data_IF_499250451777
#
_entry.id   IF_499250451777
#
_cell.length_a   1.000
_cell.length_b   1.000
_cell.length_c   1.000
_cell.angle_alpha   90.00
_cell.angle_beta   90.00
_cell.angle_gamma   90.00
#
_symmetry.space_group_name_H-M   'P 1'
#
loop_
_entity.id
_entity.type
_entity.pdbx_description
1 polymer ?
#
# COMPACT_ATOMS: atom_id res chain seq x y z
N UNK A 1 -55.92 -29.66 34.63
CA UNK A 1 -55.69 -29.96 33.07
C UNK A 1 -55.05 -28.14 33.23
N UNK A 2 -54.55 -27.99 32.76
CA UNK A 2 -53.58 -27.25 31.93
C UNK A 2 -52.52 -26.36 32.60
N UNK A 3 -51.79 -26.30 33.30
CA UNK A 3 -50.70 -25.54 31.81
C UNK A 3 -50.38 -23.85 32.46
N UNK A 4 -49.54 -23.84 33.25
CA UNK A 4 -49.03 -22.63 33.42
C UNK A 4 -47.72 -21.92 32.56
N UNK A 5 -48.11 -20.74 31.95
CA UNK A 5 -47.13 -20.30 31.07
C UNK A 5 -46.60 -19.05 32.11
N UNK A 6 -44.98 -19.63 32.28
CA UNK A 6 -44.20 -18.55 32.93
C UNK A 6 -43.48 -17.49 32.13
N UNK A 7 -44.02 -16.45 31.92
CA UNK A 7 -43.56 -15.56 31.47
C UNK A 7 -41.98 -15.50 31.42
N UNK A 8 -40.93 -15.39 30.53
CA UNK A 8 -39.33 -15.32 30.89
C UNK A 8 -38.56 -14.66 30.66
N UNK A 9 -38.01 -13.44 31.59
CA UNK A 9 -37.33 -12.37 30.94
C UNK A 9 -36.06 -13.07 30.59
N UNK A 10 -35.30 -12.56 29.55
CA UNK A 10 -34.12 -12.95 29.19
C UNK A 10 -33.21 -11.80 30.11
N UNK A 11 -32.35 -12.41 31.09
CA UNK A 11 -31.03 -11.60 31.44
C UNK A 11 -30.49 -10.76 30.78
N UNK A 12 -30.22 -9.42 31.45
CA UNK A 12 -29.07 -8.65 30.72
C UNK A 12 -27.82 -9.31 31.02
N UNK A 13 -26.34 -9.05 30.04
CA UNK A 13 -25.30 -9.94 29.81
C UNK A 13 -24.09 -8.68 29.84
N UNK A 14 -23.12 -9.19 30.50
CA UNK A 14 -22.27 -7.78 30.54
C UNK A 14 -21.65 -7.23 29.30
N UNK A 15 -21.87 -6.08 29.07
CA UNK A 15 -21.29 -5.30 28.27
C UNK A 15 -19.71 -5.26 27.92
N UNK A 16 -19.19 -6.18 26.79
CA UNK A 16 -17.82 -6.20 26.63
C UNK A 16 -16.90 -5.52 26.59
N UNK A 17 -16.20 -5.01 27.26
CA UNK A 17 -15.02 -4.13 27.10
C UNK A 17 -14.62 -3.68 25.71
N UNK A 18 -14.51 -2.53 25.03
CA UNK A 18 -13.96 -1.75 23.84
C UNK A 18 -12.88 -2.22 23.64
N UNK A 19 -12.34 -3.52 22.74
CA UNK A 19 -10.77 -3.55 22.30
C UNK A 19 -10.36 -2.62 21.09
N UNK A 20 -9.31 -2.39 21.13
CA UNK A 20 -8.24 -1.38 20.30
C UNK A 20 -9.12 -1.12 18.95
N UNK A 21 -9.10 0.15 18.23
CA UNK A 21 -9.59 0.23 16.72
C UNK A 21 -9.44 -0.82 15.98
N UNK A 22 -10.39 -2.09 15.16
CA UNK A 22 -10.29 -2.98 14.29
C UNK A 22 -9.29 -2.39 13.13
N UNK A 23 -8.55 -3.72 12.90
CA UNK A 23 -7.58 -3.51 11.58
C UNK A 23 -8.42 -2.85 10.42
N UNK A 24 -8.10 -2.54 9.43
CA UNK A 24 -8.79 -2.06 8.33
C UNK A 24 -8.81 -3.38 7.38
N UNK A 25 -9.30 -4.62 7.81
CA UNK A 25 -9.93 -5.76 7.17
C UNK A 25 -11.27 -6.21 7.36
N UNK A 26 -12.04 -5.42 7.54
CA UNK A 26 -13.82 -6.02 7.31
C UNK A 26 -14.27 -5.05 6.17
N UNK A 27 -14.54 -4.45 5.01
CA UNK A 27 -15.22 -3.59 4.50
C UNK A 27 -16.29 -4.23 3.44
N UNK A 28 -17.28 -5.21 4.09
CA UNK A 28 -18.93 -5.17 3.50
C UNK A 28 -19.08 -6.57 3.73
N UNK A 29 -20.45 -6.55 4.15
CA UNK A 29 -21.62 -7.21 4.69
C UNK A 29 -21.83 -7.60 3.13
N UNK A 30 -21.79 -9.21 2.77
CA UNK A 30 -22.03 -9.21 1.74
C UNK A 30 -23.60 -9.07 0.50
N UNK A 31 -24.49 -8.22 1.16
CA UNK A 31 -25.39 -8.52 1.08
C UNK A 31 -26.31 -7.35 -0.14
N UNK A 32 -25.42 -6.99 -0.49
CA UNK A 32 -25.73 -5.70 -1.54
C UNK A 32 -25.43 -6.23 -3.15
N UNK A 33 -25.89 -7.47 -3.80
CA UNK A 33 -25.77 -8.01 -5.02
C UNK A 33 -25.78 -6.79 -6.31
N UNK A 34 -24.91 -5.96 -6.30
CA UNK A 34 -24.72 -5.25 -7.23
C UNK A 34 -23.90 -6.03 -8.86
N UNK A 35 -24.93 -5.60 -9.54
CA UNK A 35 -24.30 -6.34 -10.46
C UNK A 35 -23.22 -5.48 -11.26
N UNK A 36 -22.20 -5.16 -10.41
CA UNK A 36 -21.23 -4.68 -10.99
C UNK A 36 -19.68 -5.57 -11.35
N UNK A 37 -20.13 -7.13 -11.28
CA UNK A 37 -19.41 -8.28 -11.14
C UNK A 37 -19.18 -8.83 -12.56
N UNK A 38 -20.03 -8.39 -13.57
CA UNK A 38 -20.36 -8.80 -14.71
C UNK A 38 -18.96 -8.35 -15.58
N UNK A 39 -18.29 -8.47 -16.03
CA UNK A 39 -17.03 -8.58 -17.17
C UNK A 39 -18.00 -7.78 -18.34
N UNK A 40 -17.65 -6.81 -18.40
CA UNK A 40 -18.56 -5.88 -19.12
C UNK A 40 -19.04 -6.40 -21.03
N UNK A 41 -20.28 -6.54 -21.51
CA UNK A 41 -19.93 -6.86 -22.73
C UNK A 41 -18.55 -6.21 -24.01
N UNK A 42 -17.83 -6.88 -24.59
CA UNK A 42 -17.00 -6.44 -25.12
C UNK A 42 -15.67 -5.82 -24.50
N UNK A 43 -15.54 -6.08 -23.22
CA UNK A 43 -14.58 -5.99 -22.29
C UNK A 43 -12.89 -6.67 -22.43
N UNK A 44 -13.44 -7.83 -23.30
CA UNK A 44 -11.83 -8.38 -23.67
C UNK A 44 -11.33 -7.93 -24.97
N UNK A 45 -12.53 -7.60 -25.87
CA UNK A 45 -12.44 -6.87 -27.02
C UNK A 45 -11.65 -5.55 -26.97
N UNK A 46 -12.05 -4.49 -26.31
CA UNK A 46 -11.49 -3.53 -25.76
C UNK A 46 -9.68 -3.59 -25.14
N UNK A 47 -10.14 -4.53 -24.01
CA UNK A 47 -9.03 -5.02 -23.31
C UNK A 47 -7.83 -5.07 -24.25
N UNK A 48 -8.22 -6.20 -25.42
CA UNK A 48 -6.82 -6.56 -26.56
C UNK A 48 -6.71 -5.69 -27.63
N UNK A 49 -7.52 -4.87 -27.41
CA UNK A 49 -7.36 -3.44 -28.74
C UNK A 49 -6.86 -2.83 -28.04
N UNK A 50 -7.04 -2.03 -26.75
CA UNK A 50 -5.93 -1.19 -26.49
C UNK A 50 -4.94 -1.74 -25.85
N UNK A 51 -4.47 -3.16 -25.37
CA UNK A 51 -3.18 -3.27 -25.49
C UNK A 51 -2.50 -3.41 -26.58
N UNK A 52 -3.17 -4.20 -27.51
CA UNK A 52 -2.81 -3.69 -28.93
C UNK A 52 -2.26 -2.70 -29.51
N UNK A 53 -3.15 -1.86 -28.93
CA UNK A 53 -3.06 -0.22 -29.37
C UNK A 53 -1.41 0.42 -28.56
N UNK A 54 -1.70 0.22 -27.31
CA UNK A 54 -0.43 0.56 -26.64
C UNK A 54 1.16 -0.57 -27.32
N UNK A 55 1.35 -1.25 -27.42
CA UNK A 55 2.19 -2.61 -27.36
C UNK A 55 2.53 -1.69 -28.75
N UNK A 56 1.74 -1.67 -29.73
CA UNK A 56 2.33 -0.50 -31.09
C UNK A 56 2.73 0.83 -31.18
N UNK A 57 2.10 1.43 -30.07
CA UNK A 57 2.93 2.67 -29.77
C UNK A 57 3.94 2.44 -29.11
N UNK A 58 4.23 2.06 -28.13
CA UNK A 58 5.54 1.01 -27.72
C UNK A 58 6.69 0.37 -28.47
N UNK A 59 6.25 -0.32 -29.54
CA UNK A 59 7.09 -0.72 -30.84
C UNK A 59 7.29 0.54 -31.80
N UNK A 60 6.61 1.29 -32.09
CA UNK A 60 6.72 2.68 -32.76
C UNK A 60 7.74 3.35 -31.99
N UNK A 61 7.72 3.89 -30.80
CA UNK A 61 8.59 4.31 -29.89
C UNK A 61 9.38 3.95 -29.75
N UNK A 62 9.53 1.98 -29.62
CA UNK A 62 11.16 1.62 -29.41
C UNK A 62 11.74 1.59 -30.70
N UNK A 63 11.62 1.70 -31.62
CA UNK A 63 12.13 1.64 -33.08
C UNK A 63 12.63 2.68 -33.55
N UNK A 64 12.11 3.87 -33.05
CA UNK A 64 12.18 5.54 -33.61
C UNK A 64 13.49 5.73 -32.08
N UNK A 65 13.95 5.06 -31.39
CA UNK A 65 14.78 5.26 -30.31
C UNK A 65 16.33 5.04 -30.75
N UNK A 66 17.22 5.64 -30.38
CA UNK A 66 18.43 6.35 -30.77
C UNK A 66 19.20 5.23 -29.99
N UNK A 67 20.48 4.86 -29.98
CA UNK A 67 21.47 4.05 -29.14
C UNK A 67 21.42 4.55 -27.61
N UNK A 68 21.41 5.55 -27.19
CA UNK A 68 22.00 6.06 -25.81
C UNK A 68 20.32 5.95 -24.97
N UNK A 69 19.29 5.72 -25.88
CA UNK A 69 17.97 6.24 -25.33
C UNK A 69 18.04 4.22 -24.70
N UNK A 70 18.29 3.25 -25.52
CA UNK A 70 17.88 2.05 -25.60
C UNK A 70 19.11 1.48 -24.39
N UNK A 71 20.55 2.49 -24.01
CA UNK A 71 21.12 2.38 -23.03
C UNK A 71 20.65 2.80 -21.62
N UNK A 72 19.69 3.64 -21.89
CA UNK A 72 18.75 4.19 -20.27
C UNK A 72 17.84 3.10 -19.93
N UNK A 73 17.22 2.97 -21.48
CA UNK A 73 16.12 1.84 -21.19
C UNK A 73 16.60 0.52 -20.59
N UNK A 74 17.79 0.30 -20.59
CA UNK A 74 18.74 -1.44 -20.05
C UNK A 74 19.03 -1.28 -18.89
N UNK A 75 19.25 0.19 -18.40
CA UNK A 75 19.40 0.58 -17.18
C UNK A 75 17.81 0.67 -15.98
N UNK A 76 17.33 1.14 -16.73
CA UNK A 76 15.50 1.22 -16.21
C UNK A 76 15.45 0.28 -15.62
N UNK A 77 15.45 -0.65 -17.03
CA UNK A 77 14.81 -2.24 -17.30
C UNK A 77 15.48 -3.03 -15.81
N UNK A 78 16.94 -3.43 -15.70
CA UNK A 78 17.52 -3.60 -15.05
C UNK A 78 17.69 -2.94 -13.60
N UNK A 79 16.91 -2.19 -13.17
CA UNK A 79 16.84 -1.31 -11.77
C UNK A 79 15.16 -1.54 -11.41
N UNK A 80 14.30 -1.07 -12.35
CA UNK A 80 13.30 -1.39 -11.66
C UNK A 80 12.37 -2.90 -12.08
N UNK A 81 12.87 -3.77 -13.04
CA UNK A 81 11.89 -5.28 -13.04
C UNK A 81 12.48 -6.18 -11.88
N UNK A 82 13.66 -5.79 -11.20
CA UNK A 82 13.58 -6.87 -9.94
C UNK A 82 12.86 -6.35 -8.50
N UNK A 83 12.58 -5.21 -8.67
CA UNK A 83 11.74 -4.44 -7.55
C UNK A 83 10.14 -4.86 -8.45
N UNK A 84 10.11 -4.76 -9.88
CA UNK A 84 8.48 -4.92 -9.38
C UNK A 84 8.45 -6.50 -9.71
N UNK A 85 9.24 -7.39 -10.03
CA UNK A 85 8.94 -8.81 -9.76
C UNK A 85 9.38 -9.13 -7.81
N UNK A 86 9.46 -8.68 -7.26
CA UNK A 86 9.64 -8.86 -6.01
C UNK A 86 7.96 -8.30 -5.16
N UNK A 87 7.43 -6.72 -5.60
CA UNK A 87 6.69 -6.62 -5.60
C UNK A 87 5.28 -7.51 -5.79
N UNK A 88 5.42 -7.99 -7.17
CA UNK A 88 4.44 -9.53 -7.55
C UNK A 88 4.39 -10.66 -6.41
N UNK A 89 5.66 -11.32 -6.02
CA UNK A 89 6.06 -12.11 -5.58
C UNK A 89 5.33 -11.70 -3.86
N UNK A 90 5.47 -10.51 -3.87
CA UNK A 90 5.45 -10.15 -2.11
C UNK A 90 3.66 -10.05 -2.27
N UNK A 91 2.98 -9.59 -3.09
CA UNK A 91 1.46 -9.54 -2.87
C UNK A 91 0.88 -10.82 -3.38
N UNK A 92 1.47 -12.04 -4.77
CA UNK A 92 0.89 -12.97 -4.52
C UNK A 92 0.70 -13.92 -3.22
N UNK A 93 1.91 -13.52 -2.25
CA UNK A 93 1.93 -14.52 -1.23
C UNK A 93 1.25 -14.00 0.15
N UNK A 94 0.61 -12.75 0.15
CA UNK A 94 0.10 -12.38 0.96
C UNK A 94 -1.87 -12.28 0.21
N UNK A 95 -1.75 -12.19 -1.26
CA UNK A 95 -3.42 -12.39 -1.88
C UNK A 95 -3.52 -13.97 -1.21
N UNK A 96 -2.28 -15.14 -1.81
CA UNK A 96 -2.76 -16.53 -1.29
C UNK A 96 -3.02 -16.86 0.21
N UNK A 97 -2.88 -15.90 0.96
CA UNK A 97 -2.80 -15.72 2.53
C UNK A 97 -1.74 -16.83 3.11
N UNK A 98 -0.59 -16.46 2.06
CA UNK A 98 0.74 -17.82 2.57
C UNK A 98 1.23 -16.85 3.81
N UNK A 99 1.51 -15.58 3.67
CA UNK A 99 2.29 -15.16 4.66
C UNK A 99 1.09 -13.26 4.86
N UNK A 100 0.94 -12.92 6.11
CA UNK A 100 0.31 -11.42 6.20
C UNK A 100 1.41 -10.40 5.87
N UNK A 101 0.75 -9.54 5.32
CA UNK A 101 1.68 -8.19 5.27
C UNK A 101 2.16 -7.67 6.58
N UNK A 102 2.14 -8.17 7.56
CA UNK A 102 3.22 -7.83 8.78
C UNK A 102 4.45 -8.65 8.72
N UNK A 103 3.97 -10.29 8.61
CA UNK A 103 5.13 -11.07 8.34
C UNK A 103 6.30 -10.81 7.15
N UNK A 104 5.13 -10.35 6.14
CA UNK A 104 6.51 -9.95 4.70
C UNK A 104 7.27 -8.63 5.02
N UNK A 105 6.52 -7.88 5.64
CA UNK A 105 7.09 -6.67 6.14
C UNK A 105 8.51 -6.90 7.29
N UNK A 106 8.32 -7.81 7.73
CA UNK A 106 8.84 -8.67 8.78
C UNK A 106 10.17 -8.76 8.21
N UNK A 107 10.13 -10.17 7.25
CA UNK A 107 11.43 -10.64 6.63
C UNK A 107 12.40 -9.59 5.64
N UNK A 108 11.60 -8.44 5.12
CA UNK A 108 12.07 -7.80 4.54
C UNK A 108 12.92 -6.59 5.08
N UNK A 109 12.45 -6.21 7.06
CA UNK A 109 13.51 -5.47 7.92
C UNK A 109 14.53 -6.56 8.01
N UNK A 110 14.34 -7.27 8.17
CA UNK A 110 15.36 -8.57 8.22
C UNK A 110 16.25 -8.40 7.31
N UNK A 111 15.88 -9.16 6.06
CA UNK A 111 17.24 -8.88 5.32
C UNK A 111 17.71 -7.90 4.79
N UNK A 112 17.49 -6.43 4.84
CA UNK A 112 17.67 -5.06 5.13
C UNK A 112 18.70 -4.97 6.03
N UNK A 113 18.45 -5.33 7.28
CA UNK A 113 19.52 -5.18 8.57
C UNK A 113 20.75 -6.38 8.20
N UNK A 114 20.37 -7.64 7.68
CA UNK A 114 21.34 -8.65 7.17
C UNK A 114 22.27 -8.00 6.57
N UNK A 115 22.23 -7.39 5.20
CA UNK A 115 22.67 -6.85 3.91
C UNK A 115 23.66 -5.45 4.48
N UNK A 116 22.89 -4.61 5.66
CA UNK A 116 23.78 -4.21 6.54
C UNK A 116 25.18 -4.11 8.04
N UNK A 117 24.63 -5.05 7.96
CA UNK A 117 25.76 -6.10 8.76
C UNK A 117 26.98 -6.60 8.04
N UNK A 118 26.28 -7.27 6.82
CA UNK A 118 27.38 -7.85 5.76
C UNK A 118 28.16 -7.20 5.04
N UNK A 119 27.50 -5.72 5.22
CA UNK A 119 28.28 -4.65 3.81
C UNK A 119 29.74 -4.08 4.54
N UNK A 120 29.40 -4.32 6.76
CA UNK A 120 30.42 -3.91 7.35
C UNK A 120 31.48 -5.45 7.61
N UNK A 121 30.75 -6.28 8.28
CA UNK A 121 31.15 -7.34 8.57
C UNK A 121 31.24 -8.81 8.14
N UNK A 122 30.63 -8.80 6.61
CA UNK A 122 30.80 -10.39 6.07
C UNK A 122 31.24 -11.35 6.19
N UNK A 123 32.15 -11.51 7.05
CA UNK A 123 33.41 -12.85 7.60
C UNK A 123 32.25 -13.14 8.93
N UNK A 124 32.10 -12.36 9.78
CA UNK A 124 31.72 -12.92 10.86
C UNK A 124 29.95 -12.87 10.69
N UNK A 125 29.13 -12.43 9.96
CA UNK A 125 27.60 -12.57 9.16
C UNK A 125 27.65 -13.91 8.17
N UNK A 126 28.89 -14.26 7.41
CA UNK A 126 28.81 -15.91 6.81
C UNK A 126 28.81 -16.81 8.06
N UNK A 127 29.88 -16.54 8.51
CA UNK A 127 29.88 -17.94 10.13
C UNK A 127 28.66 -17.69 10.73
N UNK A 128 27.79 -16.41 11.21
CA UNK A 128 27.09 -17.11 12.20
C UNK A 128 25.73 -17.12 11.23
N UNK A 129 25.66 -17.26 9.85
CA UNK A 129 24.26 -17.69 9.43
C UNK A 129 24.17 -19.09 8.69
N UNK A 130 25.45 -19.51 8.55
CA UNK A 130 26.29 -21.37 8.57
C UNK A 130 25.59 -22.29 9.97
N UNK A 131 26.13 -21.22 11.23
CA UNK A 131 25.38 -21.77 12.59
C UNK A 131 24.18 -21.65 12.45
N UNK A 132 23.67 -20.75 12.08
CA UNK A 132 22.33 -20.66 12.02
C UNK A 132 21.17 -21.30 11.30
N UNK A 133 21.97 -21.24 9.87
CA UNK A 133 21.85 -22.37 9.41
C UNK A 133 21.36 -23.53 9.85
N UNK A 134 22.05 -24.43 10.36
CA UNK A 134 22.36 -25.78 10.77
C UNK A 134 21.62 -25.85 12.25
N UNK A 135 21.49 -24.85 13.13
CA UNK A 135 20.46 -24.91 14.39
C UNK A 135 19.06 -24.85 13.54
N UNK A 136 18.80 -24.27 13.20
CA UNK A 136 16.93 -23.72 12.16
C UNK A 136 16.98 -25.04 11.43
N UNK A 137 17.65 -26.29 10.88
CA UNK A 137 17.85 -26.92 10.02
C UNK A 137 17.62 -28.16 11.52
N UNK A 138 17.95 -28.11 12.14
CA UNK A 138 18.17 -29.02 13.57
C UNK A 138 17.09 -29.21 13.93
N UNK A 139 16.28 -28.34 14.26
CA UNK A 139 15.47 -27.43 14.80
C UNK A 139 13.99 -28.18 14.10
N UNK A 140 14.06 -27.69 12.99
CA UNK A 140 12.80 -28.53 12.14
C UNK A 140 12.70 -29.55 12.18
N UNK A 141 13.89 -30.44 11.86
CA UNK A 141 14.28 -31.86 11.76
C UNK A 141 13.63 -32.53 13.33
N UNK A 142 13.75 -31.71 14.33
CA UNK A 142 13.42 -32.53 15.81
C UNK A 142 11.74 -32.15 15.83
N UNK A 143 11.15 -31.48 15.13
CA UNK A 143 9.75 -31.59 14.97
C UNK A 143 9.14 -31.98 14.13
N UNK A 144 9.76 -32.53 13.18
CA UNK A 144 9.35 -34.02 11.56
C UNK A 144 8.92 -33.09 11.17
N UNK A 145 9.76 -31.56 10.61
CA UNK A 145 8.76 -31.07 9.47
C UNK A 145 9.62 -31.33 8.16
N UNK A 146 8.65 -31.29 7.37
CA UNK A 146 9.02 -31.50 5.57
C UNK A 146 10.17 -31.05 5.32
N UNK A 147 10.81 -31.90 4.39
CA UNK A 147 11.79 -31.35 3.48
C UNK A 147 12.31 -29.76 3.13
N UNK A 148 10.90 -29.80 2.59
CA UNK A 148 10.97 -27.89 1.99
C UNK A 148 11.05 -27.21 3.39
N UNK A 149 10.26 -27.11 4.59
CA UNK A 149 10.25 -26.50 5.66
C UNK A 149 11.46 -26.47 6.36
N UNK A 150 12.68 -27.75 6.31
CA UNK A 150 13.77 -27.43 7.20
C UNK A 150 14.75 -26.54 6.10
N UNK A 151 14.61 -26.20 4.90
CA UNK A 151 15.29 -25.22 4.12
C UNK A 151 14.82 -24.16 4.55
N UNK A 152 13.60 -23.82 4.73
CA UNK A 152 13.43 -22.14 5.42
C UNK A 152 13.27 -21.99 6.51
N UNK A 153 13.42 -23.30 7.07
CA UNK A 153 13.83 -22.97 8.93
C UNK A 153 15.17 -22.65 9.19
N UNK A 154 16.24 -23.13 8.48
CA UNK A 154 17.77 -23.33 8.21
C UNK A 154 17.79 -21.78 7.62
N UNK A 155 17.40 -21.04 6.25
CA UNK A 155 17.67 -20.32 5.80
C UNK A 155 17.02 -18.78 6.46
N UNK A 156 15.92 -18.49 7.57
CA UNK A 156 15.50 -17.92 8.27
C UNK A 156 16.60 -17.99 9.38
N UNK A 157 16.77 -18.91 10.13
CA UNK A 157 17.86 -19.42 11.26
C UNK A 157 19.13 -18.58 11.22
N UNK A 158 19.71 -19.25 9.26
CA UNK A 158 20.78 -18.27 8.80
C UNK A 158 21.00 -16.31 9.13
N UNK A 159 19.94 -16.37 8.52
CA UNK A 159 19.71 -14.84 8.44
C UNK A 159 19.42 -14.01 9.47
N UNK A 160 18.65 -14.45 10.53
CA UNK A 160 18.44 -14.02 11.89
C UNK A 160 19.92 -14.17 12.08
N UNK A 161 20.73 -15.47 12.53
CA UNK A 161 21.79 -15.25 13.42
C UNK A 161 22.55 -14.54 12.85
N UNK A 162 22.80 -14.24 11.13
CA UNK A 162 24.06 -13.85 10.95
C UNK A 162 23.66 -12.21 10.82
N UNK A 163 22.58 -11.43 10.95
CA UNK A 163 22.00 -10.57 11.14
C UNK A 163 22.27 -9.94 12.96
N UNK A 164 21.61 -10.61 13.60
CA UNK A 164 21.53 -10.25 15.10
C UNK A 164 23.06 -10.65 16.25
N UNK A 165 23.97 -12.04 16.05
CA UNK A 165 24.73 -11.93 16.29
C UNK A 165 25.80 -11.39 16.27
N UNK A 166 26.63 -10.54 14.93
CA UNK A 166 27.51 -10.31 14.67
C UNK A 166 26.95 -8.26 14.92
N UNK A 167 25.89 -8.47 14.85
CA UNK A 167 24.95 -6.77 15.11
C UNK A 167 25.17 -6.51 16.69
N UNK A 168 24.57 -7.71 17.40
CA UNK A 168 24.52 -7.13 18.77
C UNK A 168 26.22 -6.99 19.22
N UNK A 169 27.15 -8.27 18.95
CA UNK A 169 28.46 -8.22 18.96
C UNK A 169 29.05 -6.72 18.60
N UNK A 170 29.04 -6.45 17.50
CA UNK A 170 29.81 -5.02 16.90
C UNK A 170 29.30 -3.72 17.36
N UNK A 171 28.00 -4.00 17.99
CA UNK A 171 27.01 -2.68 18.93
C UNK A 171 27.99 -2.67 19.98
N UNK A 172 27.82 -3.64 20.58
CA UNK A 172 28.16 -3.79 21.79
C UNK A 172 30.21 -2.89 22.48
N UNK A 173 30.76 -3.19 20.86
CA UNK A 173 32.16 -3.33 20.91
C UNK A 173 32.26 -1.44 20.28
N UNK A 174 31.53 -1.14 19.16
CA UNK A 174 31.90 0.00 18.29
C UNK A 174 30.97 1.37 19.17
N UNK A 175 32.08 2.08 19.72
CA UNK A 175 30.84 3.23 20.22
C UNK A 175 30.22 4.23 18.85
N UNK A 176 30.59 3.88 17.92
CA UNK A 176 30.28 5.18 16.77
C UNK A 176 28.74 4.27 16.67
N UNK A 177 29.05 2.89 16.06
CA UNK A 177 27.67 2.65 15.45
C UNK A 177 26.61 2.55 16.68
N UNK A 178 27.09 2.82 18.21
CA UNK A 178 25.76 3.10 19.02
C UNK A 178 25.44 4.59 19.07
N UNK A 179 26.14 5.38 18.79
CA UNK A 179 25.22 7.02 18.51
C UNK A 179 24.36 6.79 17.32
N UNK A 180 25.60 6.18 15.90
CA UNK A 180 24.31 6.36 14.81
C UNK A 180 23.04 5.43 14.82
N UNK A 181 23.28 4.23 15.40
CA UNK A 181 21.95 3.62 15.33
C UNK A 181 21.01 4.73 16.69
N UNK A 182 21.78 4.81 17.40
CA UNK A 182 20.55 5.35 18.22
C UNK A 182 20.05 6.81 17.49
N UNK A 183 20.71 7.81 16.55
CA UNK A 183 20.50 8.43 16.24
C UNK A 183 19.15 7.95 15.16
N UNK A 184 19.17 7.23 13.97
CA UNK A 184 18.85 6.89 13.19
C UNK A 184 17.08 5.95 13.98
N UNK A 185 17.63 5.18 14.98
CA UNK A 185 16.45 4.81 15.80
C UNK A 185 15.47 5.90 16.29
N UNK A 186 16.16 6.91 17.02
CA UNK A 186 15.32 8.23 17.17
C UNK A 186 14.64 8.93 16.21
N UNK A 187 15.37 9.14 14.73
CA UNK A 187 14.92 10.14 13.75
C UNK A 187 13.22 9.28 13.08
N UNK A 188 13.78 7.72 13.35
CA UNK A 188 12.41 7.10 12.88
C UNK A 188 11.00 6.90 14.01
N UNK A 189 11.50 6.95 14.98
CA UNK A 189 10.66 6.83 16.07
C UNK A 189 9.77 7.98 15.86
N UNK A 190 10.63 9.35 15.97
CA UNK A 190 9.67 11.00 15.92
C UNK A 190 8.90 10.97 14.83
N UNK A 191 9.32 10.29 13.85
CA UNK A 191 8.61 10.69 12.18
C UNK A 191 7.38 9.82 12.51
N UNK A 192 7.55 8.72 13.03
CA UNK A 192 6.53 7.55 13.40
C UNK A 192 5.61 7.89 14.25
N UNK A 193 5.78 8.32 15.60
CA UNK A 193 5.55 9.06 16.33
C UNK A 193 3.86 10.36 15.99
N UNK A 194 4.89 11.22 14.92
CA UNK A 194 4.19 11.85 14.25
C UNK A 194 2.95 11.57 13.61
N UNK A 195 2.97 10.21 12.76
CA UNK A 195 2.29 9.53 11.96
C UNK A 195 0.76 9.06 13.18
N UNK A 196 1.32 8.48 14.00
CA UNK A 196 0.72 7.69 15.29
C UNK A 196 -0.35 9.22 15.57
N UNK A 197 0.29 9.95 16.22
CA UNK A 197 -0.43 10.96 17.00
C UNK A 197 -1.47 12.08 15.87
N UNK A 198 -1.29 12.15 15.02
CA UNK A 198 -1.96 12.34 13.48
C UNK A 198 -3.01 11.06 13.73
N UNK A 199 -2.87 9.85 13.72
CA UNK A 199 -3.89 8.89 13.57
C UNK A 199 -5.02 9.23 14.93
N UNK A 200 -4.61 9.52 16.15
CA UNK A 200 -5.47 9.70 17.11
C UNK A 200 -5.91 11.24 17.13
N UNK A 201 -5.19 12.29 16.58
CA UNK A 201 -6.30 13.26 16.68
C UNK A 201 -7.10 13.21 15.24
N UNK A 202 -7.13 12.46 14.16
CA UNK A 202 -8.31 12.24 13.17
C UNK A 202 -9.03 11.71 13.96
N UNK A 203 -9.22 10.51 14.27
CA UNK A 203 -10.21 9.47 15.12
C UNK A 203 -10.92 10.29 16.15
N UNK A 204 -10.00 10.98 16.75
CA UNK A 204 -11.09 12.19 17.85
C UNK A 204 -11.78 12.96 17.30
N UNK A 205 -11.71 13.55 15.71
CA UNK A 205 -11.95 14.48 15.33
C UNK A 205 -13.15 13.55 14.45
N UNK A 206 -12.94 12.92 13.90
CA UNK A 206 -13.73 12.09 12.80
C UNK A 206 -14.91 11.48 13.94
N UNK A 207 -14.71 10.86 14.86
CA UNK A 207 -15.57 11.05 16.27
C UNK A 207 -16.55 12.13 16.50
N UNK A 208 -15.84 13.08 16.91
CA UNK A 208 -16.74 14.21 17.45
C UNK A 208 -17.54 14.85 16.32
N UNK A 209 -16.85 14.85 15.28
CA UNK A 209 -17.54 15.12 13.94
C UNK A 209 -18.99 14.16 13.38
N UNK A 210 -18.84 13.48 13.70
CA UNK A 210 -19.99 12.46 13.25
C UNK A 210 -20.99 12.34 14.37
N UNK A 211 -20.39 12.33 15.86
CA UNK A 211 -21.55 13.15 16.68
C UNK A 211 -22.20 14.45 16.66
N UNK A 212 -21.65 15.16 16.18
CA UNK A 212 -22.11 16.06 15.92
C UNK A 212 -22.98 16.45 14.60
N UNK A 213 -22.98 15.74 13.74
CA UNK A 213 -24.57 15.43 12.49
C UNK A 213 -23.30 16.18 11.60
N UNK A 214 -21.96 16.41 11.88
CA UNK A 214 -21.12 16.91 10.66
C UNK A 214 -21.60 16.04 9.64
N UNK A 215 -21.14 14.93 9.05
CA UNK A 215 -21.75 14.14 8.35
C UNK A 215 -22.88 14.27 7.66
N UNK A 216 -23.59 14.64 8.05
CA UNK A 216 -25.38 15.09 7.48
C UNK A 216 -24.82 16.64 7.08
N UNK A 217 -24.35 17.52 7.40
CA UNK A 217 -24.43 18.78 6.93
C UNK A 217 -23.29 18.99 5.45
N UNK A 218 -22.60 17.75 5.73
CA UNK A 218 -21.58 18.11 4.43
C UNK A 218 -22.54 17.44 3.57
N UNK A 219 -23.07 16.33 3.57
CA UNK A 219 -24.48 15.50 2.89
C UNK A 219 -25.27 16.51 2.43
N UNK A 220 -26.30 16.70 3.10
CA UNK A 220 -26.75 18.15 2.73
C UNK A 220 -26.33 19.22 1.38
N UNK A 221 -25.32 19.62 2.13
CA UNK A 221 -24.25 20.51 1.23
C UNK A 221 -23.86 20.00 -0.62
N UNK A 222 -23.43 18.95 -0.52
CA UNK A 222 -23.28 18.02 -1.28
C UNK A 222 -24.33 17.84 -2.08
N UNK A 223 -25.61 17.34 -1.25
CA UNK A 223 -26.69 17.01 -2.60
C UNK A 223 -27.49 18.21 -3.13
N UNK A 224 -27.47 19.46 -2.30
CA UNK A 224 -27.43 20.69 -2.89
C UNK A 224 -26.85 21.49 -3.77
N UNK A 225 -25.84 20.65 -4.56
CA UNK A 225 -25.34 20.56 -5.81
C UNK A 225 -25.63 19.90 -6.62
N UNK A 226 -26.62 18.78 -6.45
CA UNK A 226 -27.58 18.81 -7.67
C UNK A 226 -26.67 17.76 -8.38
N UNK A 227 -25.29 17.06 -8.32
CA UNK A 227 -24.59 16.50 -9.38
C UNK A 227 -24.73 15.19 -9.43
N UNK A 228 -24.20 15.07 -10.58
CA UNK A 228 -24.52 13.54 -11.08
C UNK A 228 -24.02 12.85 -10.48
N UNK A 229 -23.26 11.45 -11.07
CA UNK A 229 -22.48 10.49 -10.35
C UNK A 229 -20.98 10.49 -10.84
N UNK A 230 -20.57 11.16 -12.18
CA UNK A 230 -19.42 11.31 -12.88
C UNK A 230 -19.16 13.03 -12.14
N UNK A 231 -20.10 13.72 -12.02
CA UNK A 231 -19.91 14.81 -11.40
C UNK A 231 -19.28 14.78 -10.16
N UNK A 232 -20.08 13.85 -9.48
CA UNK A 232 -19.48 13.29 -8.14
C UNK A 232 -17.88 13.10 -7.94
N UNK A 233 -17.88 12.08 -8.68
CA UNK A 233 -16.48 11.47 -8.28
C UNK A 233 -15.61 11.81 -9.20
N UNK A 234 -15.92 13.17 -10.33
CA UNK A 234 -14.80 13.96 -10.47
C UNK A 234 -14.39 15.50 -9.33
N UNK A 235 -15.29 15.68 -8.97
CA UNK A 235 -15.94 16.55 -8.11
C UNK A 235 -14.39 16.23 -6.35
N UNK A 236 -14.55 14.83 -6.22
CA UNK A 236 -14.35 14.16 -4.78
C UNK A 236 -12.88 14.07 -5.46
N UNK A 237 -12.75 13.55 -6.73
CA UNK A 237 -10.99 13.44 -6.96
C UNK A 237 -9.91 14.67 -7.41
N UNK A 238 -10.40 15.72 -7.54
CA UNK A 238 -10.44 16.62 -7.60
C UNK A 238 -9.59 17.59 -6.01
N UNK A 239 -10.78 17.30 -5.20
CA UNK A 239 -10.49 17.97 -4.21
C UNK A 239 -9.24 16.84 -3.25
N UNK A 240 -9.70 15.57 -3.71
CA UNK A 240 -8.12 14.83 -2.84
C UNK A 240 -7.46 15.17 -3.46
N UNK A 241 -7.11 15.20 -4.74
CA UNK A 241 -5.82 15.62 -5.69
C UNK A 241 -5.43 17.03 -4.89
N UNK A 242 -5.89 17.94 -4.74
CA UNK A 242 -5.56 18.78 -4.90
C UNK A 242 -4.88 19.24 -3.14
N UNK A 243 -6.11 18.66 -1.98
CA UNK A 243 -5.54 18.44 -0.66
C UNK A 243 -4.31 17.55 -0.51
N UNK A 244 -3.86 16.39 -1.44
CA UNK A 244 -2.65 15.67 -1.70
C UNK A 244 -1.23 16.85 -1.68
N UNK A 245 -1.56 18.17 -1.90
CA UNK A 245 -0.50 19.38 -1.99
C UNK A 245 0.17 19.95 -0.38
N UNK A 246 -1.04 19.94 0.49
CA UNK A 246 -0.67 20.24 1.63
C UNK A 246 -0.55 19.62 2.73
N UNK A 247 -1.68 18.38 2.84
CA UNK A 247 -1.76 17.01 3.62
C UNK A 247 -0.90 15.80 2.94
N UNK A 248 -0.60 15.34 4.13
CA UNK A 248 -0.07 13.75 3.72
C UNK A 248 -0.83 12.46 3.61
N UNK A 249 -0.58 11.57 2.40
CA UNK A 249 -2.02 10.35 2.16
C UNK A 249 -2.51 9.99 3.44
N UNK A 250 -1.57 9.63 4.49
CA UNK A 250 -2.15 8.91 5.46
C UNK A 250 -3.78 10.13 6.39
N UNK A 251 -3.44 11.35 6.26
CA UNK A 251 -4.20 12.18 6.85
C UNK A 251 -5.52 12.59 5.81
N UNK A 252 -5.44 11.78 4.70
CA UNK A 252 -6.52 12.21 3.44
C UNK A 252 -7.33 11.14 3.84
N UNK A 253 -6.62 9.86 3.99
CA UNK A 253 -7.02 8.21 4.13
C UNK A 253 -8.29 8.61 5.59
N UNK A 254 -7.61 9.24 6.40
CA UNK A 254 -8.41 8.74 7.73
C UNK A 254 -9.18 9.95 8.37
N UNK A 255 -8.78 11.54 7.12
CA UNK A 255 -10.03 12.38 7.82
C UNK A 255 -10.72 12.27 6.86
N UNK A 256 -10.73 12.51 5.54
CA UNK A 256 -11.46 12.77 4.31
C UNK A 256 -12.42 11.89 3.23
N UNK A 257 -11.73 10.52 3.27
CA UNK A 257 -12.33 9.34 2.72
C UNK A 257 -13.38 8.76 3.73
N UNK A 258 -13.78 8.68 5.03
CA UNK A 258 -15.17 8.55 5.61
C UNK A 258 -15.78 9.66 5.97
N UNK A 259 -15.69 10.99 5.20
CA UNK A 259 -16.23 11.85 5.14
C UNK A 259 -17.38 11.81 3.36
N UNK A 260 -16.52 11.31 2.49
CA UNK A 260 -17.47 10.77 1.12
C UNK A 260 -17.76 9.38 1.09
N UNK A 261 -17.85 7.96 1.90
CA UNK A 261 -17.93 7.01 1.97
C UNK A 261 -19.52 7.07 2.26
N UNK A 262 -20.66 7.61 2.96
CA UNK A 262 -21.74 7.34 3.16
C UNK A 262 -22.76 8.57 1.77
N UNK A 263 -22.14 9.15 0.93
CA UNK A 263 -22.17 9.91 -0.18
C UNK A 263 -22.40 8.80 -1.12
N UNK A 264 -21.23 8.03 -1.14
CA UNK A 264 -21.25 6.91 -2.23
C UNK A 264 -22.41 6.14 -2.56
N UNK A 265 -23.12 5.59 -2.25
CA UNK A 265 -24.24 4.92 -1.86
C UNK A 265 -25.47 5.61 -2.73
N UNK A 266 -25.62 7.17 -1.89
CA UNK A 266 -26.51 7.85 -2.82
C UNK A 266 -25.88 8.32 -4.33
N UNK A 267 -25.14 8.19 -5.17
CA UNK A 267 -24.44 8.59 -6.15
C UNK A 267 -24.12 7.07 -6.53
N UNK A 268 -24.44 5.75 -6.61
CA UNK A 268 -24.62 4.66 -6.64
C UNK A 268 -22.96 4.21 -7.01
N UNK A 269 -22.27 4.35 -6.21
CA UNK A 269 -20.55 4.43 -6.47
C UNK A 269 -20.34 3.31 -5.85
N UNK A 270 -19.30 2.68 -6.37
CA UNK A 270 -18.77 1.26 -5.89
C UNK A 270 -17.75 1.87 -4.59
N UNK A 271 -17.47 1.32 -3.34
CA UNK A 271 -16.82 2.02 -2.25
C UNK A 271 -14.87 1.21 -3.04
N UNK A 272 -14.95 0.25 -3.23
CA UNK A 272 -13.96 -0.67 -3.50
C UNK A 272 -13.05 0.35 -4.96
N UNK A 273 -13.95 0.62 -5.94
CA UNK A 273 -13.64 1.60 -7.15
C UNK A 273 -13.17 3.10 -6.45
N UNK A 274 -14.51 3.56 -5.83
CA UNK A 274 -13.95 4.86 -4.99
C UNK A 274 -12.42 4.87 -4.22
N UNK A 275 -12.46 3.64 -3.54
CA UNK A 275 -11.09 3.84 -2.59
C UNK A 275 -9.69 3.72 -3.73
N UNK A 276 -9.84 2.68 -4.16
CA UNK A 276 -8.64 2.25 -5.65
C UNK A 276 -8.69 3.45 -6.58
N UNK A 277 -9.12 4.45 -7.19
CA UNK A 277 -9.35 5.31 -7.67
C UNK A 277 -8.53 6.79 -6.99
N UNK A 278 -8.89 6.47 -5.51
CA UNK A 278 -8.37 7.38 -4.28
C UNK A 278 -6.90 7.31 -3.91
N UNK A 279 -6.78 6.21 -4.46
CA UNK A 279 -5.28 5.51 -4.06
C UNK A 279 -4.01 5.89 -5.24
N UNK A 280 -4.99 5.74 -6.49
CA UNK A 280 -4.05 6.15 -7.78
C UNK A 280 -3.80 7.94 -8.05
N UNK A 281 -5.15 8.16 -7.57
CA UNK A 281 -4.82 9.43 -7.82
C UNK A 281 -3.82 10.18 -6.65
N UNK A 282 -3.89 9.84 -5.22
CA UNK A 282 -3.11 10.26 -4.58
C UNK A 282 -1.46 9.92 -4.83
N UNK A 283 -1.49 9.07 -5.67
CA UNK A 283 0.52 8.78 -6.58
C UNK A 283 0.48 10.35 -7.57
N UNK A 284 -0.83 10.32 -8.16
CA UNK A 284 -0.88 11.75 -8.70
C UNK A 284 0.01 12.99 -8.38
N UNK A 285 -0.98 13.01 -7.66
CA UNK A 285 -0.82 14.45 -6.42
C UNK A 285 0.63 14.42 -5.47
N UNK A 286 1.19 13.54 -5.15
CA UNK A 286 2.63 13.17 -4.81
C UNK A 286 3.52 13.53 -5.60
N UNK A 287 3.39 13.25 -6.97
CA UNK A 287 4.07 13.45 -8.23
C UNK A 287 4.23 14.69 -8.72
N UNK A 288 3.01 15.48 -8.36
CA UNK A 288 2.61 17.30 -9.21
C UNK A 288 3.20 17.84 -8.68
N UNK A 289 3.77 18.67 -9.24
CA UNK A 289 4.45 20.10 -8.77
C UNK A 289 3.39 20.79 -7.91
N UNK A 290 3.27 21.94 -7.03
CA UNK A 290 5.04 22.22 -6.72
C UNK A 290 5.40 20.96 -4.93
N UNK A 291 4.90 19.91 -4.48
CA UNK A 291 4.97 18.78 -3.38
C UNK A 291 5.94 17.97 -4.38
N UNK A 292 5.96 17.39 -5.41
CA UNK A 292 7.22 16.52 -5.89
C UNK A 292 8.48 16.19 -5.28
N UNK A 293 8.15 15.43 -3.73
CA UNK A 293 9.33 15.60 -2.47
C UNK A 293 10.03 14.74 -3.59
N UNK A 294 10.23 13.99 -4.21
CA UNK A 294 10.78 12.88 -5.06
C UNK A 294 11.79 13.71 -5.91
N UNK A 295 11.10 14.77 -6.49
CA UNK A 295 12.06 15.23 -7.41
C UNK A 295 13.18 16.26 -7.05
N UNK A 296 12.38 16.90 -5.94
CA UNK A 296 13.39 17.55 -4.84
C UNK A 296 14.54 17.06 -4.34
N UNK A 297 14.28 15.78 -3.79
CA UNK A 297 15.74 14.46 -3.73
C UNK A 297 16.20 14.68 -4.60
N UNK A 298 15.60 13.93 -6.02
CA UNK A 298 16.35 13.72 -7.37
C UNK A 298 17.82 14.96 -7.63
N UNK A 299 17.00 16.13 -7.34
CA UNK A 299 17.87 17.55 -7.80
C UNK A 299 18.86 17.49 -7.36
N UNK A 300 18.81 17.28 -5.78
CA UNK A 300 19.83 17.14 -4.49
C UNK A 300 21.00 16.48 -4.61
N UNK A 301 20.58 14.93 -5.64
CA UNK A 301 21.85 14.25 -6.19
C UNK A 301 22.39 14.62 -7.44
N UNK A 302 21.42 16.07 -8.60
CA UNK A 302 22.16 15.54 -9.80
C UNK A 302 22.81 16.77 -10.34
N UNK A 303 23.29 16.73 -11.19
CA UNK A 303 24.53 17.40 -11.60
C UNK A 303 23.68 19.07 -11.65
N UNK A 304 24.77 19.63 -11.25
CA UNK A 304 24.10 21.25 -11.31
C UNK A 304 23.62 21.91 -12.43
N UNK A 305 23.96 21.71 -13.87
CA UNK A 305 23.22 21.70 -14.84
C UNK A 305 21.87 20.79 -15.22
N UNK A 306 21.02 20.40 -14.62
CA UNK A 306 19.56 19.94 -14.38
C UNK A 306 19.23 20.54 -14.01
N UNK A 307 18.05 21.36 -14.23
CA UNK A 307 17.25 21.97 -13.56
C UNK A 307 16.14 21.33 -12.73
N UNK A 308 15.20 22.38 -11.85
CA UNK A 308 14.53 21.38 -11.36
C UNK A 308 13.03 21.31 -12.21
N UNK A 309 13.04 22.54 -12.90
CA UNK A 309 11.95 22.43 -14.03
C UNK A 309 12.28 21.50 -15.03
N UNK A 310 13.08 20.62 -15.41
CA UNK A 310 13.60 19.75 -16.62
C UNK A 310 13.28 18.28 -15.38
N UNK A 311 13.27 17.94 -14.70
CA UNK A 311 13.26 17.00 -13.62
C UNK A 311 11.49 16.66 -13.58
N UNK A 312 10.42 18.00 -13.43
CA UNK A 312 9.47 18.08 -13.32
C UNK A 312 8.70 17.78 -14.55
N UNK A 313 9.31 18.69 -15.82
CA UNK A 313 8.98 18.18 -16.98
C UNK A 313 9.17 16.67 -18.06
N UNK A 314 10.62 16.18 -17.36
CA UNK A 314 10.71 14.50 -16.90
C UNK A 314 9.37 13.74 -16.52
N UNK A 315 8.68 14.02 -15.16
CA UNK A 315 7.35 13.50 -15.10
C UNK A 315 6.11 13.83 -15.26
N UNK A 316 5.90 14.75 -16.04
CA UNK A 316 4.56 15.16 -16.52
C UNK A 316 4.13 13.79 -17.49
N UNK A 317 4.82 13.35 -18.09
CA UNK A 317 4.39 12.38 -19.53
C UNK A 317 4.09 11.07 -18.53
N UNK A 318 4.50 11.10 -17.23
CA UNK A 318 4.15 9.62 -16.28
C UNK A 318 2.75 10.33 -15.73
N UNK A 319 2.65 11.31 -14.96
CA UNK A 319 1.54 11.75 -14.42
C UNK A 319 0.38 11.46 -15.59
N UNK A 320 0.52 12.00 -16.82
CA UNK A 320 -1.04 11.89 -18.43
C UNK A 320 -0.76 10.34 -18.09
N UNK A 321 0.11 9.63 -18.04
CA UNK A 321 -0.35 7.96 -17.70
C UNK A 321 -1.37 7.74 -16.67
N UNK A 322 -1.26 8.40 -15.53
CA UNK A 322 -1.77 8.38 -14.58
C UNK A 322 -2.99 8.38 -14.82
N UNK A 323 -3.18 9.84 -15.10
CA UNK A 323 -4.67 10.29 -14.98
C UNK A 323 -5.70 9.67 -16.43
N UNK A 324 -4.85 8.93 -17.59
CA UNK A 324 -5.41 7.97 -18.19
C UNK A 324 -5.52 7.03 -17.61
N UNK A 325 -4.97 6.74 -16.91
CA UNK A 325 -5.58 5.37 -16.13
C UNK A 325 -6.33 5.43 -15.19
N UNK A 326 -6.80 6.61 -14.43
CA UNK A 326 -8.13 7.08 -13.63
C UNK A 326 -9.26 6.77 -14.41
N UNK A 327 -9.32 7.49 -15.64
CA UNK A 327 -10.17 7.86 -17.13
C UNK A 327 -10.66 6.52 -17.00
N UNK A 328 -9.80 5.83 -17.24
CA UNK A 328 -10.20 4.00 -17.80
C UNK A 328 -10.81 2.95 -16.22
N UNK A 329 -9.88 3.67 -15.70
CA UNK A 329 -10.86 2.94 -14.27
C UNK A 329 -12.26 3.35 -14.05
N UNK A 330 -12.72 4.61 -14.57
CA UNK A 330 -13.96 4.88 -14.37
C UNK A 330 -14.93 4.32 -15.36
N UNK A 331 -14.41 4.22 -16.54
CA UNK A 331 -15.44 3.71 -17.61
C UNK A 331 -15.02 2.57 -17.61
N UNK A 332 -14.51 1.83 -16.96
CA UNK A 332 -14.18 0.49 -17.39
C UNK A 332 -14.07 -0.10 -15.83
N UNK A 333 -14.70 -0.15 -15.12
CA UNK A 333 -14.90 -0.37 -13.15
C UNK A 333 -14.18 -1.70 -13.22
N UNK A 334 -15.22 -2.67 -14.30
CA UNK A 334 -14.55 -4.16 -14.26
C UNK A 334 -12.93 -4.47 -13.87
N UNK A 335 -12.53 -3.10 -14.88
CA UNK A 335 -10.73 -3.70 -14.56
C UNK A 335 -10.18 -3.51 -13.25
N UNK A 336 -10.56 -2.73 -12.27
CA UNK A 336 -10.19 -2.48 -11.21
C UNK A 336 -10.93 -4.00 -10.02
N UNK A 337 -12.64 -4.17 -10.29
CA UNK A 337 -13.02 -5.18 -9.52
C UNK A 337 -12.89 -6.06 -9.85
N UNK A 338 -12.27 -7.03 -10.68
CA UNK A 338 -12.02 -7.91 -11.75
C UNK A 338 -11.32 -8.87 -10.45
N UNK A 339 -10.36 -8.45 -10.28
CA UNK A 339 -9.37 -9.78 -9.60
C UNK A 339 -10.22 -9.44 -8.18
N UNK A 340 -10.50 -8.38 -7.02
CA UNK A 340 -11.10 -8.74 -6.06
C UNK A 340 -12.20 -9.77 -5.83
N UNK A 341 -12.99 -9.34 -7.08
CA UNK A 341 -14.58 -10.29 -7.40
C UNK A 341 -13.93 -11.61 -7.32
N UNK A 342 -13.38 -11.76 -8.48
CA UNK A 342 -12.35 -13.16 -8.34
C UNK A 342 -12.11 -14.16 -7.45
N UNK A 343 -11.40 -13.66 -6.41
CA UNK A 343 -10.74 -14.17 -5.24
C UNK A 343 -11.90 -14.06 -4.02
N UNK A 344 -12.32 -13.05 -4.19
CA UNK A 344 -13.32 -12.71 -2.66
C UNK A 344 -14.91 -12.63 -2.80
N UNK A 345 -15.07 -12.73 -4.39
CA UNK A 345 -16.70 -12.77 -4.35
C UNK A 345 -17.38 -13.82 -4.30
N UNK A 346 -17.05 -14.94 -3.53
CA UNK A 346 -17.79 -15.81 -3.48
C UNK A 346 -19.14 -15.80 -2.46
#
# INVERSE_FOLDING_TARGET
>A
MGAAESVNEPAETPQKAAGPPEEMTSLGDPTAASGAGKIPAHFYQWFWGLAAFSTLVLIIYWWRMDGEQLEILKELVASVVPLGVLTVVVLAVILFGITTATESAAIGSLGALYLAVMAKYARQVWWWSLVGFIVGFALGWWQGEAWASLLVAGSIGGALAGAVVPGLWNLRRSRELRVNMKQSVFLTAKTTAMVCWLFVGSALFSAVFALHGGQGLIERWVLSMNLSPVGFMITAQLIIFFLGWPLEWTEIIVIFVPIFIPLLTHFQVDPLLFGTMVAVNLQAAFLSPPVAMSAFYLKGVSPKHVTLNQIFAGMMPYMLIVILALVFMYIWPGMTLWLPEFLYGN
#
